data_IF_765377756066
#
_entry.id   IF_765377756066
#
_cell.length_a   1.000
_cell.length_b   1.000
_cell.length_c   1.000
_cell.angle_alpha   90.00
_cell.angle_beta   90.00
_cell.angle_gamma   90.00
#
_symmetry.space_group_name_H-M   'P 1'
#
loop_
_entity.id
_entity.type
_entity.pdbx_description
1 polymer ?
#
# COMPACT_ATOMS: atom_id res chain seq x y z
N UNK A 1 -8.90 -0.68 -12.85
CA UNK A 1 -10.19 -1.10 -13.13
C UNK A 1 -10.40 -2.34 -12.32
N UNK A 2 -10.99 -2.47 -11.60
CA UNK A 2 -11.61 -3.60 -10.76
C UNK A 2 -12.99 -3.92 -11.40
N UNK A 3 -13.51 -5.66 -10.88
CA UNK A 3 -14.62 -6.11 -11.30
C UNK A 3 -14.34 -7.54 -11.24
N UNK A 4 -15.73 -8.19 -11.03
CA UNK A 4 -16.18 -9.29 -10.38
C UNK A 4 -15.42 -10.48 -10.96
N UNK A 5 -15.50 -10.14 -12.56
CA UNK A 5 -14.69 -11.25 -13.72
C UNK A 5 -13.83 -10.48 -14.25
N UNK A 6 -13.10 -11.50 -14.14
CA UNK A 6 -11.71 -11.40 -15.07
C UNK A 6 -11.79 -11.20 -16.43
N UNK A 7 -12.62 -11.55 -17.36
CA UNK A 7 -12.17 -11.57 -18.50
C UNK A 7 -12.92 -10.14 -18.71
N UNK A 8 -14.20 -9.94 -18.05
CA UNK A 8 -14.81 -7.94 -18.65
C UNK A 8 -13.42 -7.08 -17.96
N UNK A 9 -12.70 -7.17 -17.12
CA UNK A 9 -11.49 -6.58 -16.73
C UNK A 9 -10.33 -6.38 -18.09
N UNK A 10 -10.46 -7.82 -18.26
CA UNK A 10 -9.55 -7.76 -19.49
C UNK A 10 -10.14 -7.46 -20.69
N UNK A 11 -11.45 -7.76 -21.49
CA UNK A 11 -11.95 -6.62 -22.29
C UNK A 11 -11.86 -5.23 -22.19
N UNK A 12 -11.89 -4.81 -20.58
CA UNK A 12 -12.06 -3.28 -20.46
C UNK A 12 -10.34 -2.87 -20.45
N UNK A 13 -9.57 -3.20 -20.38
CA UNK A 13 -8.23 -2.48 -20.50
C UNK A 13 -7.31 -3.08 -21.75
N UNK A 14 -8.05 -4.05 -22.60
CA UNK A 14 -7.66 -3.95 -23.78
C UNK A 14 -7.83 -2.63 -24.69
N UNK A 15 -9.66 -2.10 -24.31
CA UNK A 15 -10.88 -1.24 -24.98
C UNK A 15 -9.76 0.28 -24.71
N UNK A 16 -9.19 0.01 -23.42
CA UNK A 16 -8.40 1.36 -22.81
C UNK A 16 -7.03 1.77 -23.47
N UNK A 17 -6.52 0.40 -23.21
CA UNK A 17 -5.13 0.65 -24.01
C UNK A 17 -5.37 0.97 -25.56
N UNK A 18 -6.20 1.02 -26.48
CA UNK A 18 -6.33 1.26 -28.01
C UNK A 18 -6.45 2.70 -27.98
N UNK A 19 -7.23 3.32 -27.16
CA UNK A 19 -7.83 4.92 -27.16
C UNK A 19 -6.80 5.59 -25.93
N UNK A 20 -6.10 5.12 -25.21
CA UNK A 20 -4.78 5.74 -24.57
C UNK A 20 -3.95 4.96 -24.33
N UNK A 21 -2.28 6.01 -24.05
CA UNK A 21 -1.19 5.07 -23.47
C UNK A 21 -1.61 4.64 -22.48
N UNK A 22 -1.56 3.57 -22.14
CA UNK A 22 -2.32 2.70 -20.94
C UNK A 22 -1.26 1.51 -20.82
N UNK A 23 -0.11 1.75 -19.47
CA UNK A 23 0.37 0.57 -19.34
C UNK A 23 -0.08 -0.18 -18.34
N UNK A 24 -0.38 -1.57 -18.09
CA UNK A 24 -0.84 -2.44 -17.50
C UNK A 24 0.08 -2.96 -16.03
N UNK A 25 -0.23 -2.43 -14.68
CA UNK A 25 0.80 -2.44 -13.61
C UNK A 25 0.58 -3.83 -13.05
N UNK A 26 -0.39 -4.74 -13.33
CA UNK A 26 -0.19 -5.71 -13.13
C UNK A 26 -1.00 -6.18 -11.35
N UNK A 27 0.14 -6.91 -10.89
CA UNK A 27 -0.04 -7.07 -9.20
C UNK A 27 0.35 -6.52 -8.94
N UNK A 28 0.51 -5.12 -7.90
CA UNK A 28 1.03 -4.37 -7.08
C UNK A 28 2.12 -5.43 -6.20
N UNK A 29 3.08 -4.56 -6.50
CA UNK A 29 4.26 -5.33 -5.31
C UNK A 29 4.52 -4.36 -4.28
N UNK A 30 4.48 -3.03 -4.12
CA UNK A 30 4.81 -1.82 -3.64
C UNK A 30 3.58 -0.83 -4.20
N UNK A 31 3.40 -0.67 -3.03
CA UNK A 31 2.64 0.54 -2.70
C UNK A 31 3.02 1.88 -1.63
N UNK A 32 3.10 2.84 -2.01
CA UNK A 32 3.95 4.03 -0.86
C UNK A 32 4.76 3.40 -0.25
N UNK A 33 5.62 2.62 -1.14
CA UNK A 33 7.04 2.13 -0.04
C UNK A 33 6.62 1.10 0.36
N UNK A 34 5.45 0.33 0.98
CA UNK A 34 4.59 -0.96 1.26
C UNK A 34 4.92 -1.70 0.59
N UNK A 35 5.53 -2.80 1.11
CA UNK A 35 5.51 -4.01 0.56
C UNK A 35 4.33 -4.98 0.27
N UNK A 36 4.07 -5.32 -0.80
CA UNK A 36 2.60 -5.99 -1.31
C UNK A 36 2.65 -7.19 -1.69
N UNK A 37 2.27 -8.62 -0.72
CA UNK A 37 2.12 -9.61 -1.42
C UNK A 37 0.84 -9.93 -1.30
N UNK A 38 0.06 -10.12 -2.65
CA UNK A 38 -0.94 -10.51 -3.01
C UNK A 38 -0.98 -11.73 -3.26
N UNK A 39 -2.09 -12.77 -2.48
CA UNK A 39 -2.15 -14.05 -2.83
C UNK A 39 -3.74 -14.31 -3.45
N UNK A 40 -4.06 -15.45 -3.76
CA UNK A 40 -5.31 -15.83 -4.05
C UNK A 40 -6.77 -15.03 -3.58
N UNK A 41 -6.45 -15.34 -2.12
CA UNK A 41 -7.22 -15.18 -1.04
C UNK A 41 -6.99 -14.11 0.23
N UNK A 42 -5.98 -13.67 -0.22
CA UNK A 42 -5.09 -12.55 0.63
C UNK A 42 -4.20 -12.03 0.30
N UNK A 43 -4.01 -10.99 0.88
CA UNK A 43 -3.03 -9.45 1.11
C UNK A 43 -1.94 -9.71 2.14
N UNK A 44 -1.21 -9.51 2.31
CA UNK A 44 -0.01 -9.60 2.95
C UNK A 44 0.60 -8.13 2.97
N UNK A 45 1.32 -7.12 4.08
CA UNK A 45 1.98 -5.99 3.54
C UNK A 45 2.89 -6.13 4.74
N UNK A 46 4.32 -5.64 3.82
CA UNK A 46 5.49 -5.65 5.10
C UNK A 46 5.53 -4.13 5.24
N UNK A 47 6.17 -3.88 6.10
CA UNK A 47 6.43 -2.21 5.83
C UNK A 47 7.73 -2.03 6.28
N UNK A 48 8.98 -3.32 5.98
CA UNK A 48 9.68 -3.16 6.65
C UNK A 48 11.15 -2.16 5.70
N UNK A 49 11.21 -2.83 4.23
CA UNK A 49 11.41 -0.88 3.31
C UNK A 49 11.23 -0.33 3.28
N UNK A 50 9.58 0.40 3.85
CA UNK A 50 9.09 1.64 4.66
C UNK A 50 9.90 2.44 5.51
N UNK A 51 10.01 1.75 6.30
CA UNK A 51 10.48 2.02 8.01
C UNK A 51 11.90 2.22 7.41
N UNK A 52 12.62 1.38 6.73
CA UNK A 52 13.93 2.02 6.91
C UNK A 52 14.50 3.00 6.08
N UNK A 53 13.83 3.19 5.10
CA UNK A 53 13.93 4.22 4.07
C UNK A 53 13.31 5.47 4.75
N UNK A 54 12.21 5.82 5.48
CA UNK A 54 12.38 6.32 6.28
C UNK A 54 12.98 6.86 6.96
N UNK A 55 13.61 5.93 8.07
CA UNK A 55 14.61 6.37 9.47
C UNK A 55 15.77 6.77 8.67
N UNK A 56 16.07 6.25 7.40
CA UNK A 56 17.35 6.49 6.64
C UNK A 56 16.90 8.00 6.60
N UNK A 57 16.05 8.26 5.72
CA UNK A 57 15.89 9.75 5.35
C UNK A 57 15.86 10.79 6.47
N UNK A 58 15.14 10.59 7.89
CA UNK A 58 15.45 11.77 8.51
C UNK A 58 16.41 11.32 9.09
N UNK A 59 17.76 10.48 9.08
CA UNK A 59 18.80 10.05 9.59
C UNK A 59 18.31 9.65 11.72
N UNK A 60 17.58 9.25 11.17
CA UNK A 60 17.19 8.17 13.01
C UNK A 60 16.93 6.78 12.58
N UNK A 61 17.97 6.31 11.83
CA UNK A 61 18.62 4.65 11.91
C UNK A 61 19.12 4.49 13.26
N UNK A 62 19.78 5.49 13.96
CA UNK A 62 20.76 5.07 15.44
C UNK A 62 19.55 5.74 16.58
N UNK A 63 18.84 6.09 16.05
CA UNK A 63 17.77 6.78 17.40
C UNK A 63 17.41 5.89 18.46
N UNK A 64 17.48 6.51 19.66
CA UNK A 64 16.80 5.40 20.89
C UNK A 64 15.13 5.00 20.52
N UNK A 65 15.09 4.04 20.29
CA UNK A 65 13.55 3.29 20.47
C UNK A 65 13.08 3.94 22.03
N UNK A 66 11.83 4.44 21.59
CA UNK A 66 11.16 5.04 22.70
C UNK A 66 9.84 3.71 22.47
N UNK A 67 9.59 3.11 24.31
CA UNK A 67 9.00 2.55 24.73
C UNK A 67 7.60 2.83 24.04
N UNK A 68 6.95 3.86 24.09
CA UNK A 68 5.92 4.16 23.59
C UNK A 68 5.06 3.90 22.34
N UNK A 69 5.25 2.32 22.18
CA UNK A 69 4.46 1.99 20.50
C UNK A 69 3.11 2.83 20.17
N UNK A 70 3.10 2.72 19.37
CA UNK A 70 1.63 3.15 18.88
C UNK A 70 0.90 2.16 19.26
N UNK A 71 -0.52 2.68 19.41
CA UNK A 71 -1.45 1.51 20.57
C UNK A 71 -2.12 0.24 19.75
N UNK A 72 -1.76 -0.71 19.50
CA UNK A 72 -2.05 -1.86 18.57
C UNK A 72 -3.38 -2.08 18.77
N UNK A 73 -3.89 -1.58 17.16
CA UNK A 73 -5.04 -2.10 17.17
C UNK A 73 -6.29 -0.13 17.28
N UNK A 74 -5.09 0.72 17.10
CA UNK A 74 -6.02 1.60 16.98
C UNK A 74 -7.32 2.32 16.37
N UNK A 75 -8.17 2.21 16.97
CA UNK A 75 -9.26 2.06 16.03
C UNK A 75 -9.70 3.81 16.15
N UNK A 76 -9.59 4.31 14.84
CA UNK A 76 -10.13 5.42 14.15
C UNK A 76 -11.42 5.67 13.80
N UNK A 77 -12.04 6.41 14.79
CA UNK A 77 -13.29 6.86 14.53
C UNK A 77 -13.31 8.27 14.10
N UNK A 78 -14.49 8.54 13.56
CA UNK A 78 -14.86 9.88 12.88
C UNK A 78 -15.23 11.24 13.81
N UNK A 79 -15.21 10.32 15.27
CA UNK A 79 -15.49 11.35 16.23
C UNK A 79 -14.14 11.81 17.28
N UNK A 80 -12.86 10.79 16.67
CA UNK A 80 -11.64 10.97 16.93
C UNK A 80 -11.43 12.42 16.59
N UNK A 81 -10.69 13.21 17.43
CA UNK A 81 -9.61 14.97 17.21
C UNK A 81 -9.10 14.47 16.21
N UNK A 82 -8.63 15.42 15.20
CA UNK A 82 -7.78 15.20 14.24
C UNK A 82 -6.06 15.42 15.08
N UNK A 83 -5.46 14.59 14.52
CA UNK A 83 -4.05 15.03 14.99
C UNK A 83 -3.29 16.62 14.83
N UNK A 84 -2.80 17.76 15.77
CA UNK A 84 -1.95 18.47 15.63
C UNK A 84 -1.29 18.67 15.12
#
# INVERSE_FOLDING_TARGET
>A
ITGSSVKMIDETKKDLKRSFDMTDLKLMHYYLGLEVWQKENNIFVSQIKYTKTTLEKFRMMDCTPIATPMENRLQLSHSDPSPE
#
